data_IF_356869971817
#
_entry.id   IF_356869971817
#
_cell.length_a   1.000
_cell.length_b   1.000
_cell.length_c   1.000
_cell.angle_alpha   90.00
_cell.angle_beta   90.00
_cell.angle_gamma   90.00
#
_symmetry.space_group_name_H-M   'P 1'
#
loop_
_entity.id
_entity.type
_entity.pdbx_description
1 polymer ?
#
# COMPACT_ATOMS: atom_id res chain seq x y z
N UNK A 1 29.73 -8.58 4.99
CA UNK A 1 28.99 -7.54 4.25
C UNK A 1 26.80 -7.74 4.62
N UNK A 2 26.60 -6.80 5.35
CA UNK A 2 25.52 -6.90 6.10
C UNK A 2 24.40 -7.13 4.87
N UNK A 3 23.30 -8.05 5.44
CA UNK A 3 22.04 -8.02 4.36
C UNK A 3 21.40 -6.85 4.74
N UNK A 4 20.99 -6.00 3.75
CA UNK A 4 19.81 -4.64 3.94
C UNK A 4 18.35 -5.43 5.20
N UNK A 5 17.91 -6.73 5.06
CA UNK A 5 17.35 -7.48 5.83
C UNK A 5 17.80 -7.41 7.12
N UNK A 6 18.55 -7.72 7.70
CA UNK A 6 19.33 -7.09 9.26
C UNK A 6 19.13 -6.24 9.76
N UNK A 7 19.26 -4.95 8.78
CA UNK A 7 18.85 -3.74 9.14
C UNK A 7 17.45 -3.19 9.25
N UNK A 8 16.69 -4.07 8.80
CA UNK A 8 15.75 -3.36 8.46
C UNK A 8 14.53 -4.40 9.79
N UNK A 9 15.03 -5.69 10.37
CA UNK A 9 15.09 -5.99 11.85
C UNK A 9 15.33 -5.57 12.53
N UNK A 10 16.88 -5.38 12.94
CA UNK A 10 16.96 -4.48 13.62
C UNK A 10 16.79 -3.21 14.36
N UNK A 11 15.74 -2.33 13.60
CA UNK A 11 15.05 -0.95 13.70
C UNK A 11 13.28 -1.97 14.02
N UNK A 12 12.87 -2.57 13.62
CA UNK A 12 11.75 -3.16 14.32
C UNK A 12 11.59 -3.12 15.72
N UNK A 13 12.62 -3.25 16.16
CA UNK A 13 13.07 -3.87 17.79
C UNK A 13 11.97 -2.89 18.35
N UNK A 14 11.36 -2.88 19.77
CA UNK A 14 10.98 -1.87 20.42
C UNK A 14 11.63 -0.24 21.05
N UNK A 15 11.51 0.57 20.66
CA UNK A 15 11.96 2.05 21.07
C UNK A 15 10.89 2.51 21.97
N UNK A 16 10.52 1.72 23.16
CA UNK A 16 9.72 2.34 23.73
C UNK A 16 9.92 4.01 24.24
N UNK A 17 9.52 4.95 24.29
CA UNK A 17 9.29 6.08 24.70
C UNK A 17 7.78 6.55 24.60
N UNK A 18 6.68 6.18 25.43
CA UNK A 18 5.34 7.05 25.62
C UNK A 18 5.61 7.29 26.83
N UNK A 19 5.96 8.13 27.42
CA UNK A 19 5.52 9.16 28.96
C UNK A 19 3.60 9.54 28.16
N UNK A 20 2.87 8.85 28.52
CA UNK A 20 1.41 9.40 28.52
C UNK A 20 1.21 10.62 29.48
N UNK A 21 1.06 11.82 28.65
CA UNK A 21 0.03 13.11 28.90
C UNK A 21 -0.76 13.09 27.83
N UNK A 22 -2.30 13.02 28.79
CA UNK A 22 -3.55 13.31 27.94
C UNK A 22 -3.12 14.42 27.65
N UNK A 23 -4.20 15.05 26.54
CA UNK A 23 -4.09 16.45 26.26
C UNK A 23 -5.09 16.27 25.31
N UNK A 24 -6.43 16.67 25.16
CA UNK A 24 -7.71 16.77 24.21
C UNK A 24 -7.27 17.53 23.53
N UNK A 25 -7.98 17.01 22.66
CA UNK A 25 -8.38 17.77 20.86
C UNK A 25 -10.00 18.43 21.26
N UNK A 26 -9.24 19.33 21.55
CA UNK A 26 -10.47 20.73 21.53
C UNK A 26 -10.97 21.26 20.15
N UNK A 27 -12.16 21.83 19.92
CA UNK A 27 -12.88 21.68 18.47
C UNK A 27 -12.40 22.42 17.46
N UNK A 28 -12.81 22.03 16.11
CA UNK A 28 -12.69 23.20 15.16
C UNK A 28 -14.38 23.67 15.29
N UNK A 29 -14.21 24.85 15.61
CA UNK A 29 -15.37 25.75 15.61
C UNK A 29 -15.67 25.65 13.71
N UNK A 30 -17.10 25.95 13.76
CA UNK A 30 -17.68 26.48 12.89
C UNK A 30 -18.10 27.86 12.99
N UNK A 31 -18.05 28.82 12.07
CA UNK A 31 -18.43 29.87 11.62
C UNK A 31 -18.65 30.67 10.46
N UNK A 32 -19.54 30.40 9.44
CA UNK A 32 -20.56 31.13 9.48
C UNK A 32 -20.16 32.24 8.14
N UNK A 33 -21.11 32.38 7.13
CA UNK A 33 -21.49 32.92 6.38
C UNK A 33 -21.36 34.49 6.32
N UNK A 34 -20.97 35.43 5.64
CA UNK A 34 -21.28 36.52 4.94
C UNK A 34 -20.65 36.81 3.24
N UNK A 35 -20.35 36.75 2.10
CA UNK A 35 -20.64 38.31 1.80
C UNK A 35 -20.37 37.59 -0.06
N UNK A 36 -21.52 38.71 -0.47
CA UNK A 36 -22.65 38.15 -1.66
C UNK A 36 -21.71 39.78 -2.55
N UNK A 37 -21.79 39.41 -4.01
CA UNK A 37 -21.63 40.35 -4.76
C UNK A 37 -20.27 41.29 -5.14
N UNK A 38 -19.70 40.84 -6.29
CA UNK A 38 -19.56 41.61 -7.45
C UNK A 38 -18.71 40.63 -8.78
N UNK A 39 -19.84 40.37 -9.72
CA UNK A 39 -19.19 41.07 -11.28
C UNK A 39 -17.68 40.92 -11.60
N UNK A 40 -17.74 40.24 -12.63
CA UNK A 40 -17.67 40.14 -14.76
C UNK A 40 -16.60 41.44 -14.57
N UNK A 41 -15.74 41.02 -15.14
CA UNK A 41 -15.50 41.82 -16.68
C UNK A 41 -14.44 40.71 -17.36
N UNK A 42 -14.54 41.07 -18.77
CA UNK A 42 -13.81 40.13 -19.42
C UNK A 42 -12.47 41.05 -19.36
N UNK A 43 -11.44 40.37 -20.87
CA UNK A 43 -10.40 41.37 -21.59
C UNK A 43 -9.52 39.88 -22.24
N UNK A 44 -10.11 39.93 -23.54
CA UNK A 44 -9.83 39.10 -24.78
C UNK A 44 -7.81 39.21 -25.18
N UNK A 45 -7.15 38.42 -26.00
CA UNK A 45 -6.86 38.39 -27.01
C UNK A 45 -6.47 36.83 -27.07
N UNK A 46 -6.26 36.06 -28.34
CA UNK A 46 -6.13 36.94 -29.97
C UNK A 46 -6.15 35.43 -30.97
N UNK A 47 -6.56 35.66 -31.84
CA UNK A 47 -7.18 34.49 -32.99
C UNK A 47 -6.18 34.38 -33.82
N UNK A 48 -6.45 33.19 -34.18
CA UNK A 48 -6.12 32.37 -35.79
C UNK A 48 -6.67 30.90 -36.44
N UNK A 49 -8.02 32.32 -37.33
CA UNK A 49 -8.29 30.76 -38.08
C UNK A 49 -7.93 29.96 -38.90
N UNK A 50 -7.91 28.43 -38.56
CA UNK A 50 -7.61 27.56 -39.38
C UNK A 50 -8.70 26.83 -39.76
N UNK A 51 -8.93 26.80 -41.12
CA UNK A 51 -10.37 26.25 -41.66
C UNK A 51 -10.37 24.61 -41.50
N UNK A 52 -11.10 24.43 -40.32
CA UNK A 52 -11.40 23.16 -39.79
C UNK A 52 -12.68 22.42 -40.60
N UNK A 53 -11.96 21.00 -41.29
CA UNK A 53 -12.55 20.28 -41.94
C UNK A 53 -14.43 19.79 -41.43
N UNK A 54 -15.15 20.32 -42.30
CA UNK A 54 -16.65 20.14 -41.40
C UNK A 54 -16.99 19.18 -40.76
N UNK A 55 -16.29 17.95 -41.20
CA UNK A 55 -16.45 16.71 -40.45
C UNK A 55 -15.48 16.24 -39.14
N UNK A 56 -14.57 16.74 -39.18
CA UNK A 56 -13.94 16.85 -37.83
C UNK A 56 -14.73 18.05 -36.88
N UNK A 57 -15.09 18.78 -37.52
CA UNK A 57 -16.21 19.79 -36.21
C UNK A 57 -16.95 18.88 -36.13
N UNK A 58 -17.89 18.06 -36.34
CA UNK A 58 -18.84 17.25 -36.28
C UNK A 58 -18.84 16.21 -35.26
N UNK A 59 -16.94 15.69 -35.40
CA UNK A 59 -16.92 14.08 -34.77
C UNK A 59 -16.35 14.84 -33.28
N UNK A 60 -16.00 16.37 -33.23
CA UNK A 60 -15.78 17.33 -32.11
C UNK A 60 -16.78 17.38 -31.32
N UNK A 61 -18.12 17.60 -32.00
CA UNK A 61 -19.00 17.75 -31.43
C UNK A 61 -19.64 16.58 -30.10
N UNK A 62 -19.40 15.59 -31.43
CA UNK A 62 -19.96 14.43 -31.15
C UNK A 62 -19.59 13.40 -29.38
N UNK A 63 -18.32 13.87 -29.31
CA UNK A 63 -17.54 13.60 -28.10
C UNK A 63 -17.76 14.17 -27.34
N UNK A 64 -18.28 16.14 -27.42
CA UNK A 64 -18.55 16.76 -26.20
C UNK A 64 -19.71 16.34 -25.63
N UNK A 65 -20.85 16.19 -26.12
CA UNK A 65 -22.16 15.06 -25.99
C UNK A 65 -22.23 13.67 -25.64
N UNK A 66 -21.25 12.21 -26.13
CA UNK A 66 -20.94 11.54 -25.36
C UNK A 66 -20.61 11.78 -24.03
N UNK A 67 -19.65 12.94 -24.00
CA UNK A 67 -18.47 12.60 -22.74
C UNK A 67 -19.37 13.58 -21.87
N UNK A 68 -20.75 14.37 -21.83
CA UNK A 68 -21.36 15.30 -21.34
C UNK A 68 -21.69 14.62 -19.76
N UNK A 69 -21.67 14.97 -18.70
CA UNK A 69 -21.53 14.76 -17.34
C UNK A 69 -22.81 15.30 -16.13
N UNK A 70 -23.59 14.69 -16.03
CA UNK A 70 -24.33 15.49 -14.54
C UNK A 70 -23.45 15.41 -13.10
N UNK A 71 -23.22 16.20 -12.73
CA UNK A 71 -21.96 16.57 -11.52
C UNK A 71 -20.61 15.01 -12.22
N UNK A 72 -20.43 14.34 -11.44
CA UNK A 72 -19.42 12.96 -11.54
C UNK A 72 -19.96 11.89 -12.11
N UNK A 73 -21.38 12.34 -12.81
CA UNK A 73 -22.02 10.80 -13.12
C UNK A 73 -22.15 10.58 -14.70
N UNK A 74 -21.29 9.99 -15.59
CA UNK A 74 -21.85 10.02 -17.12
C UNK A 74 -23.36 9.60 -17.42
N UNK A 75 -24.20 10.10 -18.46
CA UNK A 75 -25.24 9.32 -18.25
C UNK A 75 -25.21 7.99 -19.19
N UNK A 76 -23.88 7.55 -19.80
CA UNK A 76 -23.80 6.34 -20.52
C UNK A 76 -23.05 5.75 -19.29
N UNK A 77 -23.46 4.31 -19.17
CA UNK A 77 -22.14 3.34 -18.53
C UNK A 77 -20.87 3.36 -18.88
N UNK A 78 -20.03 3.12 -17.81
CA UNK A 78 -18.52 3.57 -18.69
C UNK A 78 -18.27 2.33 -19.30
N UNK A 79 -18.61 1.41 -19.42
CA UNK A 79 -18.19 -0.08 -20.92
C UNK A 79 -18.74 1.05 -21.89
N UNK A 80 -20.27 1.53 -21.71
CA UNK A 80 -20.82 2.01 -23.37
C UNK A 80 -20.11 3.23 -23.62
N UNK A 81 -19.43 3.91 -22.61
CA UNK A 81 -18.54 5.21 -22.36
C UNK A 81 -17.27 5.13 -23.35
N UNK A 82 -16.45 4.27 -23.32
CA UNK A 82 -15.30 3.33 -23.66
C UNK A 82 -16.02 3.09 -24.79
N UNK A 83 -16.69 2.25 -25.31
CA UNK A 83 -17.03 1.48 -26.60
C UNK A 83 -17.35 2.67 -27.01
N UNK A 84 -18.44 4.06 -27.03
CA UNK A 84 -18.61 5.08 -28.13
C UNK A 84 -17.04 5.70 -28.18
N UNK A 85 -16.51 6.03 -27.20
CA UNK A 85 -15.63 6.84 -27.44
C UNK A 85 -14.24 6.12 -28.48
N UNK A 86 -14.08 4.64 -28.39
CA UNK A 86 -13.53 3.76 -29.30
C UNK A 86 -13.69 4.28 -31.04
N UNK A 87 -15.04 3.73 -30.79
CA UNK A 87 -16.05 4.01 -31.95
C UNK A 87 -15.53 5.43 -32.83
N UNK A 88 -15.64 5.63 -31.73
CA UNK A 88 -15.28 7.61 -32.96
C UNK A 88 -13.92 8.07 -32.91
N UNK A 89 -12.75 7.29 -32.16
CA UNK A 89 -11.23 7.07 -32.56
C UNK A 89 -11.44 6.38 -34.15
N UNK A 90 -12.17 5.09 -33.91
CA UNK A 90 -11.99 4.61 -35.12
C UNK A 90 -12.63 5.22 -36.61
N UNK A 91 -13.69 5.91 -36.23
CA UNK A 91 -14.02 6.63 -37.78
C UNK A 91 -12.84 8.39 -37.52
N UNK A 92 -12.38 8.83 -36.61
CA UNK A 92 -11.21 9.41 -37.17
C UNK A 92 -9.89 8.94 -37.99
N UNK A 93 -10.02 7.55 -37.63
CA UNK A 93 -8.92 6.50 -38.30
C UNK A 93 -9.00 6.84 -39.72
N UNK A 94 -10.05 6.16 -40.03
CA UNK A 94 -10.72 6.05 -40.85
C UNK A 94 -11.14 7.19 -42.29
N UNK A 95 -11.64 8.81 -41.49
CA UNK A 95 -11.28 9.95 -41.97
C UNK A 95 -9.99 9.91 -42.48
N UNK A 96 -8.89 10.21 -41.58
CA UNK A 96 -7.39 10.54 -42.19
C UNK A 96 -6.98 9.64 -42.92
N UNK A 97 -7.24 8.04 -43.14
CA UNK A 97 -6.66 7.44 -44.33
C UNK A 97 -7.45 7.71 -45.56
N UNK A 98 -8.56 8.21 -45.84
CA UNK A 98 -9.10 8.63 -46.86
C UNK A 98 -8.67 9.81 -47.34
N UNK A 99 -8.85 11.06 -46.22
CA UNK A 99 -8.27 12.05 -46.52
C UNK A 99 -6.67 11.59 -47.29
N UNK A 100 -5.90 10.88 -46.97
CA UNK A 100 -4.84 10.33 -47.66
C UNK A 100 -4.55 10.05 -48.31
N UNK A 101 -5.40 9.06 -48.87
CA UNK A 101 -5.92 8.51 -50.27
C UNK A 101 -6.40 10.01 -51.11
N UNK A 102 -7.01 10.90 -50.50
CA UNK A 102 -7.39 11.79 -51.44
C UNK A 102 -6.19 12.77 -52.27
N UNK A 103 -5.12 12.73 -51.59
CA UNK A 103 -4.18 13.87 -51.64
C UNK A 103 -2.96 12.99 -52.58
N UNK A 104 -3.30 12.29 -52.81
CA UNK A 104 -2.78 11.13 -54.19
C UNK A 104 -3.22 10.54 -55.58
N UNK A 105 -4.12 11.69 -56.02
CA UNK A 105 -4.20 12.02 -57.35
C UNK A 105 -3.83 13.20 -58.49
N UNK A 106 -3.24 12.95 -59.43
CA UNK A 106 -3.01 14.09 -60.57
C UNK A 106 -4.20 14.01 -61.48
N UNK A 107 -4.57 14.96 -61.41
CA UNK A 107 -5.99 15.28 -62.46
C UNK A 107 -5.89 14.65 -63.30
N UNK A 108 -7.81 13.89 -63.76
CA UNK A 108 -7.64 12.96 -65.49
C UNK A 108 -8.90 12.77 -64.91
N UNK A 109 -10.29 13.10 -65.66
CA UNK A 109 -11.38 13.23 -65.64
C UNK A 109 -12.18 11.99 -66.51
N UNK A 110 -13.01 10.99 -66.04
CA UNK A 110 -14.03 10.41 -66.55
C UNK A 110 -14.86 9.54 -65.32
N UNK A 111 -15.83 9.31 -65.63
CA UNK A 111 -17.22 9.36 -65.31
C UNK A 111 -17.25 7.84 -64.26
N UNK A 112 -18.17 7.79 -63.60
CA UNK A 112 -19.40 6.57 -62.81
C UNK A 112 -18.67 5.52 -62.73
N UNK A 113 -18.61 4.53 -61.49
CA UNK A 113 -19.82 3.79 -61.36
C UNK A 113 -19.40 3.17 -59.95
N UNK A 114 -21.02 3.40 -59.52
CA UNK A 114 -21.03 2.80 -58.22
C UNK A 114 -21.23 1.23 -58.01
N UNK A 115 -20.27 0.62 -57.05
CA UNK A 115 -20.98 -0.67 -56.25
C UNK A 115 -20.32 -0.82 -54.80
N UNK A 116 -21.50 -0.87 -54.32
CA UNK A 116 -21.33 -1.17 -52.84
C UNK A 116 -20.82 -3.09 -52.37
N UNK A 117 -20.27 -3.59 -51.88
CA UNK A 117 -20.29 -4.96 -51.57
C UNK A 117 -19.50 -4.89 -50.04
N UNK A 118 -20.08 -5.35 -48.71
CA UNK A 118 -20.87 -6.62 -48.26
C UNK A 118 -19.54 -7.65 -47.99
N UNK A 119 -19.31 -8.12 -46.80
CA UNK A 119 -20.08 -8.79 -45.80
C UNK A 119 -18.90 -9.23 -44.98
N UNK A 120 -19.18 -8.86 -43.21
CA UNK A 120 -19.53 -9.85 -42.08
C UNK A 120 -18.68 -11.28 -42.56
N UNK A 121 -18.03 -11.97 -41.54
CA UNK A 121 -18.67 -13.12 -40.75
C UNK A 121 -17.64 -13.40 -39.47
N UNK A 122 -18.45 -13.31 -38.23
CA UNK A 122 -17.98 -14.41 -37.33
C UNK A 122 -17.87 -15.51 -37.09
N UNK A 123 -17.71 -16.23 -36.44
CA UNK A 123 -17.42 -17.65 -35.51
C UNK A 123 -16.51 -18.87 -35.54
N UNK A 124 -16.36 -19.18 -33.67
CA UNK A 124 -15.20 -19.91 -33.89
C UNK A 124 -16.01 -21.54 -33.48
N UNK A 125 -15.23 -21.99 -32.56
CA UNK A 125 -14.23 -23.29 -32.95
C UNK A 125 -15.23 -24.45 -32.85
N UNK A 126 -14.07 -25.73 -33.08
CA UNK A 126 -14.25 -27.38 -32.74
C UNK A 126 -13.39 -27.99 -32.90
N UNK A 127 -12.95 -29.08 -31.64
CA UNK A 127 -12.01 -29.74 -31.93
C UNK A 127 -11.83 -30.93 -32.73
N UNK A 128 -11.02 -31.67 -32.70
CA UNK A 128 -10.79 -33.48 -32.86
C UNK A 128 -9.21 -33.93 -32.65
N UNK A 129 -9.32 -35.31 -32.17
CA UNK A 129 -8.14 -35.95 -31.90
C UNK A 129 -7.31 -36.75 -32.66
N UNK A 130 -6.13 -37.28 -32.16
CA UNK A 130 -5.32 -38.39 -32.32
C UNK A 130 -3.93 -38.94 -33.10
N UNK A 131 -2.85 -38.97 -32.30
CA UNK A 131 -2.22 -40.25 -32.54
C UNK A 131 -0.99 -40.37 -33.68
N UNK A 132 -0.13 -40.32 -33.38
CA UNK A 132 1.48 -40.72 -33.28
C UNK A 132 1.70 -42.50 -33.97
N UNK A 133 3.17 -41.86 -34.63
CA UNK A 133 4.63 -43.16 -34.95
C UNK A 133 5.50 -42.68 -35.57
N UNK A 134 6.41 -42.48 -34.62
CA UNK A 134 7.70 -43.56 -34.88
C UNK A 134 9.01 -43.16 -35.66
N UNK A 135 9.84 -42.39 -35.09
CA UNK A 135 11.55 -42.73 -35.30
C UNK A 135 12.16 -42.54 -36.95
N UNK A 136 13.56 -42.53 -36.90
CA UNK A 136 14.49 -41.81 -35.76
C UNK A 136 15.58 -41.30 -36.40
N UNK A 137 16.27 -40.06 -35.93
CA UNK A 137 17.67 -39.44 -36.97
C UNK A 137 18.65 -39.28 -35.21
N UNK A 138 19.52 -39.61 -35.15
CA UNK A 138 20.88 -39.71 -34.69
C UNK A 138 21.37 -38.27 -34.46
N UNK A 139 21.52 -38.18 -32.98
CA UNK A 139 23.39 -37.29 -32.64
C UNK A 139 23.58 -36.05 -33.06
N UNK A 140 23.63 -34.95 -31.97
CA UNK A 140 25.29 -34.24 -31.40
C UNK A 140 25.01 -33.97 -29.73
N UNK A 141 25.68 -34.87 -29.56
CA UNK A 141 25.93 -34.09 -27.82
C UNK A 141 26.71 -32.76 -27.92
N UNK A 142 26.25 -32.19 -26.90
CA UNK A 142 26.99 -30.52 -26.56
C UNK A 142 26.54 -30.56 -24.36
N UNK A 143 27.25 -30.56 -23.98
CA UNK A 143 26.84 -29.96 -22.56
C UNK A 143 26.00 -28.97 -22.13
N UNK A 144 24.56 -29.39 -22.52
CA UNK A 144 23.85 -28.23 -22.01
C UNK A 144 23.58 -27.79 -20.10
N UNK A 145 24.20 -27.38 -19.81
CA UNK A 145 23.88 -26.91 -18.47
C UNK A 145 22.53 -26.66 -18.54
N UNK A 146 21.53 -27.08 -17.90
CA UNK A 146 20.13 -26.64 -18.39
C UNK A 146 20.05 -25.82 -16.93
N UNK A 147 19.88 -24.55 -17.04
CA UNK A 147 19.27 -23.38 -16.30
C UNK A 147 18.15 -23.58 -15.71
N UNK A 148 18.09 -23.90 -14.22
CA UNK A 148 16.49 -24.76 -13.36
C UNK A 148 15.89 -22.95 -13.89
N UNK A 149 14.65 -23.57 -14.08
CA UNK A 149 13.76 -22.21 -14.27
C UNK A 149 13.66 -21.40 -12.33
N UNK A 150 13.30 -20.20 -12.73
CA UNK A 150 13.00 -19.30 -12.06
C UNK A 150 11.85 -20.25 -10.77
N UNK A 151 10.98 -20.67 -11.10
CA UNK A 151 10.13 -21.29 -10.37
C UNK A 151 11.01 -22.76 -9.51
N UNK A 152 11.50 -23.43 -10.41
CA UNK A 152 12.82 -24.08 -9.95
C UNK A 152 13.50 -24.16 -8.69
N UNK A 153 13.93 -22.64 -8.97
CA UNK A 153 15.40 -22.13 -7.98
C UNK A 153 14.22 -21.85 -6.93
N UNK A 154 12.74 -21.05 -6.67
CA UNK A 154 12.27 -21.23 -5.88
C UNK A 154 11.64 -22.06 -4.89
N UNK A 155 11.21 -23.42 -5.41
CA UNK A 155 10.62 -24.66 -4.64
C UNK A 155 12.05 -25.08 -3.97
N UNK A 156 13.53 -25.10 -4.49
CA UNK A 156 14.11 -25.47 -3.49
C UNK A 156 14.53 -24.69 -2.72
N UNK A 157 14.22 -23.87 -2.12
CA UNK A 157 14.87 -22.92 -1.03
C UNK A 157 13.44 -23.47 0.12
N UNK A 158 14.11 -23.44 1.27
CA UNK A 158 12.97 -23.84 2.17
C UNK A 158 12.64 -22.24 2.73
N UNK A 159 11.50 -21.93 2.82
CA UNK A 159 11.44 -20.41 3.46
C UNK A 159 12.30 -20.14 4.35
N UNK A 160 13.09 -18.63 4.33
CA UNK A 160 13.82 -18.33 4.80
C UNK A 160 13.69 -18.07 6.15
N UNK A 161 13.35 -18.75 7.16
CA UNK A 161 13.09 -18.41 8.81
C UNK A 161 13.13 -17.00 9.07
N UNK A 162 12.06 -16.29 9.46
CA UNK A 162 12.67 -15.05 9.91
C UNK A 162 13.50 -14.85 11.25
N UNK A 163 14.73 -14.00 11.72
CA UNK A 163 15.24 -13.85 12.97
C UNK A 163 14.72 -13.92 14.03
N UNK A 164 14.66 -14.41 15.02
CA UNK A 164 13.96 -14.10 16.38
C UNK A 164 15.24 -13.80 17.24
N UNK A 165 14.34 -12.89 18.27
CA UNK A 165 15.12 -11.97 19.51
C UNK A 165 14.71 -12.45 20.66
N UNK A 166 15.56 -12.17 21.68
CA UNK A 166 15.21 -12.24 23.53
C UNK A 166 16.21 -11.02 23.40
N UNK A 167 15.27 -10.83 24.40
CA UNK A 167 15.32 -9.38 25.37
C UNK A 167 15.51 -10.27 26.60
N UNK A 168 16.68 -9.87 27.26
CA UNK A 168 17.32 -9.78 28.68
C UNK A 168 17.20 -8.63 29.33
N UNK A 169 16.38 -8.62 30.38
CA UNK A 169 16.13 -7.29 30.71
C UNK A 169 16.77 -7.68 32.79
N UNK A 170 17.31 -7.01 33.46
CA UNK A 170 17.63 -7.69 34.73
C UNK A 170 16.58 -7.38 35.69
N UNK A 171 16.80 -8.14 36.77
CA UNK A 171 15.21 -8.47 37.48
C UNK A 171 14.72 -7.66 38.22
N UNK A 172 15.96 -6.78 38.62
CA UNK A 172 15.58 -5.25 39.50
C UNK A 172 16.06 -4.36 38.57
N UNK A 173 15.56 -3.26 38.97
CA UNK A 173 16.00 -2.36 38.27
C UNK A 173 17.48 -2.03 38.45
N UNK A 174 18.43 -2.13 39.77
CA UNK A 174 19.48 -2.33 40.24
C UNK A 174 20.23 -3.33 40.69
N UNK A 175 19.58 -4.42 40.31
CA UNK A 175 20.58 -5.27 40.39
C UNK A 175 21.90 -5.57 40.17
N UNK A 176 22.55 -5.23 38.96
CA UNK A 176 23.39 -4.92 38.65
C UNK A 176 24.32 -3.82 39.00
N UNK A 177 25.39 -4.00 39.65
CA UNK A 177 26.93 -2.58 39.21
C UNK A 177 27.46 -2.92 38.18
N UNK A 178 26.63 -2.32 37.44
CA UNK A 178 27.58 -1.84 36.10
C UNK A 178 26.37 -2.32 34.61
N UNK A 179 27.25 -2.72 33.69
CA UNK A 179 26.71 -2.66 32.27
C UNK A 179 25.88 -4.42 32.19
N UNK A 180 24.96 -4.73 31.77
CA UNK A 180 24.64 -6.30 31.64
C UNK A 180 25.52 -6.57 30.51
N UNK A 181 26.24 -6.26 29.50
CA UNK A 181 27.50 -7.11 28.70
C UNK A 181 28.50 -7.15 29.39
N UNK A 182 29.18 -6.68 30.37
CA UNK A 182 30.32 -7.00 31.15
C UNK A 182 29.82 -8.04 32.00
N UNK A 183 29.00 -8.20 32.69
CA UNK A 183 28.38 -9.05 33.80
C UNK A 183 28.61 -10.63 32.85
N UNK A 184 27.16 -10.21 31.91
CA UNK A 184 27.59 -11.19 31.12
C UNK A 184 28.59 -12.04 30.30
N UNK A 185 29.75 -11.16 30.19
CA UNK A 185 31.31 -11.76 29.63
C UNK A 185 32.17 -12.38 30.87
N UNK A 186 31.70 -11.63 32.23
CA UNK A 186 32.52 -12.37 33.30
C UNK A 186 31.86 -14.37 33.53
N UNK A 187 30.68 -14.28 33.09
CA UNK A 187 30.07 -15.28 33.66
C UNK A 187 29.98 -16.36 32.67
N UNK A 188 29.95 -15.86 31.36
CA UNK A 188 29.62 -16.78 30.06
C UNK A 188 30.98 -16.33 29.55
N UNK A 189 31.84 -17.65 29.16
CA UNK A 189 33.09 -17.71 28.35
C UNK A 189 32.45 -17.10 26.57
N UNK A 190 33.63 -16.61 26.04
CA UNK A 190 33.34 -16.01 24.50
C UNK A 190 33.21 -17.43 23.57
N UNK A 191 33.59 -18.47 23.61
CA UNK A 191 34.02 -20.04 23.13
C UNK A 191 32.96 -20.84 23.44
N UNK A 192 31.77 -20.19 24.53
CA UNK A 192 30.48 -21.06 25.15
C UNK A 192 29.62 -21.44 23.80
N UNK A 193 29.09 -22.58 23.71
CA UNK A 193 27.57 -22.89 22.71
C UNK A 193 26.81 -22.28 22.41
N UNK A 194 26.67 -21.41 23.51
CA UNK A 194 25.57 -20.69 23.50
C UNK A 194 25.51 -19.65 22.40
N UNK A 195 26.80 -19.49 21.84
CA UNK A 195 26.89 -17.79 20.78
C UNK A 195 26.72 -18.70 19.66
N UNK A 196 26.89 -19.77 19.53
CA UNK A 196 27.42 -20.36 18.44
C UNK A 196 26.07 -20.12 17.21
N UNK A 197 24.84 -19.95 17.84
CA UNK A 197 23.51 -19.58 16.58
C UNK A 197 23.48 -18.31 16.60
N UNK A 198 23.80 -17.58 17.84
CA UNK A 198 23.81 -15.86 17.81
C UNK A 198 23.90 -15.08 16.33
N UNK A 199 23.08 -14.31 15.71
CA UNK A 199 23.80 -13.40 14.97
C UNK A 199 24.26 -12.66 15.23
N UNK A 200 23.67 -11.31 16.26
CA UNK A 200 24.07 -10.32 16.71
C UNK A 200 23.24 -10.01 17.80
N UNK A 201 24.10 -9.07 18.84
CA UNK A 201 23.77 -8.72 20.71
C UNK A 201 23.85 -7.03 20.30
N UNK A 202 22.70 -6.69 20.84
CA UNK A 202 22.60 -4.73 20.75
C UNK A 202 21.98 -4.73 21.92
N UNK A 203 22.89 -3.51 22.72
CA UNK A 203 22.31 -3.10 23.85
C UNK A 203 20.79 -2.32 23.61
N UNK A 204 19.88 -2.28 24.76
CA UNK A 204 18.97 -1.74 24.68
C UNK A 204 18.46 -1.21 25.88
N UNK A 205 17.29 0.17 26.25
CA UNK A 205 17.46 0.18 26.90
C UNK A 205 16.90 -0.21 28.23
N UNK A 206 17.16 0.27 29.74
CA UNK A 206 16.97 -0.18 30.86
C UNK A 206 17.64 -1.30 31.30
N UNK A 207 18.48 -0.88 30.57
CA UNK A 207 20.55 -1.68 30.86
C UNK A 207 19.74 -3.12 30.36
N UNK A 208 18.98 -3.34 29.27
CA UNK A 208 18.44 -4.93 28.38
C UNK A 208 19.52 -5.33 27.38
N UNK A 209 19.96 -6.31 26.94
CA UNK A 209 20.33 -6.71 26.19
C UNK A 209 19.27 -7.47 24.89
N UNK A 210 19.57 -7.40 24.05
CA UNK A 210 18.68 -8.08 22.88
C UNK A 210 19.68 -8.89 22.39
N UNK A 211 19.01 -10.50 22.36
CA UNK A 211 19.87 -11.54 21.51
C UNK A 211 19.24 -11.67 20.42
N UNK A 212 19.89 -11.84 18.80
CA UNK A 212 19.35 -11.84 17.51
C UNK A 212 19.97 -13.30 17.07
N UNK A 213 18.70 -14.35 16.94
CA UNK A 213 19.24 -15.71 16.24
C UNK A 213 18.15 -16.43 15.00
N UNK A 214 18.82 -17.27 14.14
CA UNK A 214 18.20 -17.64 13.39
C UNK A 214 16.65 -17.64 13.08
N UNK A 215 16.05 -18.23 14.75
CA UNK A 215 14.98 -19.21 14.37
C UNK A 215 14.54 -19.45 15.78
N UNK A 216 12.90 -20.10 15.72
CA UNK A 216 12.04 -20.15 17.00
C UNK A 216 12.86 -21.19 17.64
N UNK A 217 13.70 -22.65 17.31
CA UNK A 217 14.46 -23.85 17.58
C UNK A 217 15.24 -23.24 18.57
N UNK A 218 16.24 -22.31 17.64
CA UNK A 218 17.22 -21.90 18.22
C UNK A 218 17.45 -21.05 19.69
N UNK A 219 16.00 -19.94 19.47
CA UNK A 219 15.97 -19.08 20.35
C UNK A 219 15.28 -19.61 21.71
N UNK A 220 14.53 -20.78 21.16
CA UNK A 220 14.25 -22.30 22.28
C UNK A 220 15.91 -22.69 23.19
N UNK A 221 16.47 -23.31 22.40
CA UNK A 221 17.68 -23.74 22.92
C UNK A 221 18.49 -22.73 23.65
N UNK A 222 18.52 -21.58 22.91
CA UNK A 222 19.04 -20.58 23.88
C UNK A 222 18.39 -19.79 25.17
N UNK A 223 17.77 -20.00 25.19
CA UNK A 223 16.37 -19.80 26.39
C UNK A 223 16.81 -20.90 27.31
N UNK A 224 16.76 -21.93 27.18
CA UNK A 224 17.35 -23.02 28.18
C UNK A 224 18.99 -23.19 28.51
N UNK A 225 19.67 -23.09 27.52
CA UNK A 225 21.09 -22.87 28.07
C UNK A 225 21.50 -21.49 28.51
N UNK A 226 21.00 -20.50 28.91
CA UNK A 226 21.17 -19.15 29.43
C UNK A 226 20.63 -19.71 30.90
N UNK A 227 19.42 -20.06 31.17
CA UNK A 227 19.05 -20.65 32.31
C UNK A 227 20.12 -21.62 32.88
N UNK A 228 21.00 -22.46 32.67
CA UNK A 228 22.14 -23.36 33.48
C UNK A 228 23.07 -22.57 33.91
N UNK A 229 23.03 -21.40 33.77
CA UNK A 229 24.00 -20.27 34.69
C UNK A 229 23.25 -19.81 36.16
N UNK A 230 23.64 -20.14 36.93
CA UNK A 230 22.99 -20.19 38.24
C UNK A 230 23.18 -17.92 38.51
N UNK A 231 23.68 -17.13 38.29
CA UNK A 231 24.50 -16.40 38.55
C UNK A 231 23.23 -15.40 37.61
N UNK A 232 23.18 -15.61 36.25
CA UNK A 232 22.05 -15.19 35.18
C UNK A 232 20.93 -15.28 35.59
N UNK A 233 20.79 -17.18 36.00
CA UNK A 233 18.97 -17.11 36.41
C UNK A 233 18.70 -16.09 37.24
N UNK A 234 19.44 -15.81 38.65
CA UNK A 234 18.86 -15.33 39.41
C UNK A 234 18.48 -13.74 39.76
N UNK A 235 20.10 -13.52 38.35
CA UNK A 235 19.96 -11.34 38.56
C UNK A 235 18.76 -11.24 37.59
N UNK A 236 18.71 -12.33 36.29
CA UNK A 236 18.17 -11.91 34.89
C UNK A 236 16.81 -12.36 34.38
N UNK A 237 16.00 -11.70 33.64
CA UNK A 237 14.79 -11.85 33.00
C UNK A 237 14.76 -12.01 31.53
N UNK A 238 14.90 -13.41 31.49
CA UNK A 238 14.36 -13.58 29.99
C UNK A 238 13.30 -13.16 28.87
N UNK A 239 13.12 -12.52 28.10
CA UNK A 239 11.75 -11.96 27.99
C UNK A 239 11.67 -12.12 26.15
N UNK A 240 10.69 -12.77 25.95
CA UNK A 240 10.14 -12.94 24.27
C UNK A 240 9.80 -11.40 23.69
N UNK A 241 10.25 -11.03 22.76
CA UNK A 241 10.03 -9.43 22.46
C UNK A 241 8.17 -9.89 22.42
N UNK A 242 7.37 -8.65 22.28
CA UNK A 242 6.15 -8.89 22.50
C UNK A 242 5.34 -8.88 21.13
N UNK A 243 4.65 -10.18 20.70
CA UNK A 243 4.20 -9.99 19.22
C UNK A 243 3.29 -8.89 18.83
N UNK A 244 3.27 -8.12 18.07
CA UNK A 244 2.66 -7.15 17.41
C UNK A 244 1.46 -7.56 16.15
N UNK A 245 0.51 -7.76 16.77
CA UNK A 245 -0.61 -7.68 15.69
C UNK A 245 -0.82 -6.80 14.62
N UNK A 246 -1.55 -7.35 13.58
CA UNK A 246 -1.67 -6.06 12.44
C UNK A 246 -3.13 -5.83 13.65
N UNK A 247 -3.58 -4.76 12.40
CA UNK A 247 -4.88 -4.12 12.93
C UNK A 247 -6.10 -3.83 11.69
N UNK A 248 -7.14 -4.11 11.96
CA UNK A 248 -8.45 -3.86 11.13
C UNK A 248 -8.82 -2.54 11.58
N UNK A 249 -9.27 -1.88 10.81
CA UNK A 249 -10.59 -0.80 10.71
C UNK A 249 -11.95 -0.93 10.25
N UNK A 250 -12.60 -0.31 11.29
CA UNK A 250 -14.40 -0.46 10.85
C UNK A 250 -14.41 0.86 10.52
N UNK A 251 -14.97 1.08 9.34
CA UNK A 251 -15.21 2.73 8.92
C UNK A 251 -16.98 2.49 8.78
N UNK A 252 -16.68 4.24 9.48
CA UNK A 252 -18.13 4.92 9.43
C UNK A 252 -19.44 4.52 10.24
N UNK A 253 -18.70 3.87 11.20
CA UNK A 253 -19.76 3.69 12.51
C UNK A 253 -20.85 4.33 12.89
N UNK A 254 -21.70 4.40 13.10
CA UNK A 254 -23.19 5.38 13.37
C UNK A 254 -22.29 5.46 15.16
N UNK A 255 -22.28 6.29 15.51
CA UNK A 255 -22.49 6.95 16.62
C UNK A 255 -23.52 5.97 18.02
N UNK A 256 -24.62 5.69 17.52
CA UNK A 256 -25.69 5.00 18.57
C UNK A 256 -25.01 4.15 18.72
N UNK A 257 -24.18 3.03 17.79
CA UNK A 257 -23.71 1.17 18.02
C UNK A 257 -22.63 1.71 19.00
N UNK A 258 -23.16 0.36 20.27
CA UNK A 258 -22.17 0.38 21.40
C UNK A 258 -21.36 -0.35 20.65
N UNK A 259 -19.93 -0.31 21.43
CA UNK A 259 -18.63 -1.42 21.40
C UNK A 259 -19.82 -3.50 21.93
N UNK A 260 -20.26 -3.56 22.20
CA UNK A 260 -20.98 -4.62 22.67
C UNK A 260 -21.09 -5.73 21.50
N UNK A 261 -22.18 -4.30 20.92
CA UNK A 261 -22.83 -4.66 19.24
C UNK A 261 -22.01 -5.03 18.38
N UNK A 262 -20.78 -3.96 18.21
CA UNK A 262 -20.00 -4.83 17.70
C UNK A 262 -18.99 -5.69 17.40
N UNK A 263 -18.75 -5.96 18.60
CA UNK A 263 -18.18 -7.05 19.68
C UNK A 263 -18.88 -8.46 18.87
N UNK A 264 -19.95 -8.76 18.77
CA UNK A 264 -20.75 -9.82 19.33
C UNK A 264 -20.78 -9.98 17.61
N UNK A 265 -21.23 -8.85 16.43
CA UNK A 265 -20.90 -9.07 15.10
C UNK A 265 -19.83 -9.79 14.54
N UNK A 266 -18.44 -8.86 15.29
CA UNK A 266 -16.94 -9.38 14.52
C UNK A 266 -16.95 -11.01 15.21
N UNK A 267 -17.31 -11.08 16.31
CA UNK A 267 -17.55 -12.48 17.37
C UNK A 267 -17.93 -13.78 16.26
N UNK A 268 -19.04 -13.48 16.02
CA UNK A 268 -20.34 -13.89 14.92
C UNK A 268 -19.47 -14.18 13.62
N UNK A 269 -18.93 -12.59 13.17
CA UNK A 269 -18.54 -13.21 11.93
C UNK A 269 -16.95 -13.53 11.44
N UNK A 270 -16.18 -14.18 12.75
CA UNK A 270 -14.96 -14.53 12.60
C UNK A 270 -14.77 -15.87 13.45
N UNK A 271 -16.18 -16.36 14.07
CA UNK A 271 -16.30 -17.72 14.66
C UNK A 271 -15.12 -17.83 16.30
N UNK A 272 -14.54 -17.06 16.49
CA UNK A 272 -14.34 -16.57 18.02
C UNK A 272 -14.78 -15.89 19.30
N UNK A 273 -14.54 -16.34 20.42
CA UNK A 273 -15.26 -16.51 21.41
C UNK A 273 -14.55 -15.11 22.01
N UNK A 274 -13.56 -14.57 21.57
CA UNK A 274 -12.99 -13.39 22.37
C UNK A 274 -12.74 -12.18 21.49
N UNK A 275 -13.32 -10.68 22.35
CA UNK A 275 -13.57 -9.69 22.24
C UNK A 275 -12.14 -9.15 21.14
N UNK A 276 -12.18 -8.44 20.28
CA UNK A 276 -10.50 -7.73 19.65
C UNK A 276 -10.54 -6.67 20.90
N UNK A 277 -9.42 -6.04 21.04
CA UNK A 277 -9.17 -4.91 22.34
C UNK A 277 -9.13 -3.63 20.42
N UNK A 278 -9.84 -2.87 21.42
CA UNK A 278 -9.56 -1.59 20.77
C UNK A 278 -8.67 -0.62 21.07
N UNK A 279 -7.93 -0.08 20.05
CA UNK A 279 -6.77 0.61 19.80
C UNK A 279 -6.83 1.84 19.82
N UNK A 280 -7.96 2.31 19.08
CA UNK A 280 -8.52 3.90 19.25
C UNK A 280 -9.42 4.09 18.02
N UNK A 281 -9.94 5.28 18.11
CA UNK A 281 -11.23 5.69 17.49
C UNK A 281 -11.61 6.77 17.32
N UNK A 282 -11.46 7.57 15.96
CA UNK A 282 -11.67 8.79 15.46
C UNK A 282 -13.08 9.06 14.41
N UNK A 283 -13.38 10.19 14.34
CA UNK A 283 -14.12 10.82 13.63
C UNK A 283 -14.22 10.19 11.81
N UNK A 284 -15.32 9.98 11.75
CA UNK A 284 -15.64 9.63 10.74
C UNK A 284 -15.64 10.30 9.40
N UNK A 285 -16.09 9.95 7.54
CA UNK A 285 -16.50 10.81 7.36
C UNK A 285 -17.63 11.44 7.35
N UNK A 286 -18.45 11.01 7.50
CA UNK A 286 -19.90 11.25 7.60
C UNK A 286 -20.55 12.10 8.96
N UNK A 287 -21.17 13.16 9.10
CA UNK A 287 -21.71 13.09 10.72
C UNK A 287 -22.19 12.28 11.16
N UNK A 288 -22.40 12.30 12.89
CA UNK A 288 -22.65 11.18 13.48
C UNK A 288 -21.82 9.62 13.55
N UNK A 289 -20.74 9.71 12.68
CA UNK A 289 -20.27 8.42 12.84
C UNK A 289 -18.54 8.28 13.24
N UNK A 290 -18.30 7.41 13.40
CA UNK A 290 -16.64 7.07 13.96
C UNK A 290 -16.34 5.72 13.16
N UNK A 291 -14.70 5.85 13.24
CA UNK A 291 -13.90 4.83 12.56
C UNK A 291 -13.26 4.21 14.27
N UNK A 292 -13.35 3.08 13.95
CA UNK A 292 -12.67 1.98 15.07
C UNK A 292 -11.25 1.31 14.94
N UNK A 293 -10.32 1.63 15.19
CA UNK A 293 -9.68 0.55 14.64
C UNK A 293 -9.20 -0.17 16.19
N UNK A 294 -9.36 -2.06 15.45
CA UNK A 294 -8.90 -2.60 16.33
C UNK A 294 -7.52 -3.10 16.32
N UNK A 295 -6.85 -4.28 16.96
CA UNK A 295 -5.92 -4.79 17.30
C UNK A 295 -6.73 -6.45 17.04
N UNK A 296 -5.84 -7.00 15.67
CA UNK A 296 -6.13 -8.03 15.13
C UNK A 296 -5.12 -9.37 14.89
N UNK A 297 -5.61 -10.37 15.54
CA UNK A 297 -4.81 -11.30 15.04
C UNK A 297 -4.34 -11.91 13.80
N UNK A 298 -3.37 -12.45 13.44
CA UNK A 298 -3.10 -12.42 11.43
C UNK A 298 -4.42 -13.60 10.92
N UNK A 299 -4.83 -14.03 11.61
CA UNK A 299 -5.81 -15.36 11.43
C UNK A 299 -7.33 -14.82 10.73
N UNK A 300 -7.61 -14.03 12.13
CA UNK A 300 -8.78 -13.04 11.95
C UNK A 300 -8.79 -12.12 11.17
N UNK A 301 -7.63 -11.41 11.02
CA UNK A 301 -7.79 -9.96 9.91
C UNK A 301 -7.42 -11.13 8.65
N UNK A 302 -7.28 -12.38 8.48
CA UNK A 302 -7.76 -12.89 7.04
C UNK A 302 -8.93 -13.13 6.83
N UNK A 303 -9.65 -13.70 7.63
CA UNK A 303 -11.27 -14.01 7.90
C UNK A 303 -12.05 -12.43 7.12
N UNK A 304 -11.92 -11.70 8.07
CA UNK A 304 -12.47 -9.97 8.44
C UNK A 304 -11.87 -9.26 6.96
N UNK A 305 -10.77 -9.63 6.46
CA UNK A 305 -10.68 -9.06 4.89
C UNK A 305 -11.20 -9.30 4.21
N UNK A 306 -11.57 -11.05 4.06
CA UNK A 306 -12.20 -11.70 2.85
C UNK A 306 -13.56 -11.30 3.36
N UNK A 307 -14.72 -10.85 4.15
CA UNK A 307 -15.52 -10.54 4.47
C UNK A 307 -15.56 -9.54 3.79
N UNK A 308 -14.90 -8.29 4.54
CA UNK A 308 -14.89 -6.38 3.46
C UNK A 308 -15.84 -5.83 4.20
N UNK A 309 -17.02 -6.62 4.78
CA UNK A 309 -17.74 -5.86 5.17
C UNK A 309 -18.87 -6.81 6.50
N UNK A 310 -19.12 -5.73 7.14
CA UNK A 310 -19.93 -6.95 7.76
C UNK A 310 -20.98 -5.90 8.51
N UNK A 311 -22.53 -6.66 8.99
CA UNK A 311 -23.98 -5.85 9.59
C UNK A 311 -23.76 -5.42 10.78
N UNK A 312 -24.25 -4.43 11.13
CA UNK A 312 -24.36 -4.28 12.60
C UNK A 312 -25.58 -3.49 12.61
N UNK A 313 -26.73 -3.95 13.65
CA UNK A 313 -28.42 -4.12 13.59
C UNK A 313 -28.45 -3.79 12.25
N UNK A 314 -28.61 -2.65 11.35
CA UNK A 314 -29.28 -1.62 10.37
C UNK A 314 -28.46 -1.48 9.23
N UNK A 315 -27.15 -1.24 9.90
CA UNK A 315 -26.38 -0.32 9.17
C UNK A 315 -25.14 -1.74 8.56
N UNK A 316 -24.76 -1.39 7.39
CA UNK A 316 -23.75 -2.14 6.60
C UNK A 316 -21.91 -1.25 6.81
N UNK A 317 -21.12 -1.52 7.88
CA UNK A 317 -20.05 -1.28 8.13
C UNK A 317 -18.57 -1.71 7.67
N UNK A 318 -18.12 -1.18 6.72
CA UNK A 318 -17.12 -1.50 5.93
C UNK A 318 -16.02 -1.86 6.78
N UNK A 319 -15.00 -2.70 6.18
CA UNK A 319 -13.79 -3.18 6.95
C UNK A 319 -12.74 -3.41 6.10
N UNK A 320 -11.79 -2.81 6.72
CA UNK A 320 -10.22 -2.97 5.65
C UNK A 320 -9.33 -3.16 6.98
N UNK A 321 -7.86 -3.32 6.43
CA UNK A 321 -6.64 -3.42 7.33
C UNK A 321 -6.12 -2.23 7.06
N UNK A 322 -6.16 -1.86 8.63
CA UNK A 322 -5.10 -0.34 9.13
C UNK A 322 -3.84 -0.45 9.21
N UNK A 323 -3.05 0.73 8.46
CA UNK A 323 -1.08 0.34 8.83
C UNK A 323 -1.34 2.19 9.32
N UNK A 324 -0.48 2.04 10.23
CA UNK A 324 -0.10 2.53 11.29
C UNK A 324 1.46 3.58 10.73
N UNK A 325 0.69 3.91 9.50
CA UNK A 325 2.04 4.74 9.01
C UNK A 325 1.86 5.65 9.22
N UNK A 326 3.45 6.56 9.85
CA UNK A 326 3.81 7.74 10.10
C UNK A 326 3.15 8.74 9.01
N UNK A 327 2.27 9.57 8.75
CA UNK A 327 2.53 10.59 7.47
C UNK A 327 2.36 12.23 8.60
N UNK A 328 3.66 12.74 8.27
CA UNK A 328 3.20 13.83 8.39
C UNK A 328 2.35 15.35 7.30
N UNK A 329 1.63 16.25 8.23
CA UNK A 329 0.22 16.19 7.60
C UNK A 329 1.09 17.68 6.86
N UNK A 330 2.40 18.50 7.35
CA UNK A 330 2.48 19.49 6.96
C UNK A 330 3.52 19.15 5.65
N UNK A 331 4.35 18.54 5.48
CA UNK A 331 5.13 18.06 4.47
C UNK A 331 4.95 16.83 3.25
N UNK A 332 3.77 16.46 3.83
CA UNK A 332 3.14 14.68 3.45
C UNK A 332 4.39 13.55 3.65
N UNK A 333 5.56 13.93 3.57
CA UNK A 333 6.64 12.79 3.46
C UNK A 333 6.31 11.81 5.00
N UNK A 334 6.45 10.33 4.97
CA UNK A 334 6.63 9.33 5.71
C UNK A 334 7.43 9.51 6.57
N UNK A 335 7.18 8.24 7.95
CA UNK A 335 8.35 7.98 9.07
C UNK A 335 7.82 9.73 10.62
N UNK A 336 7.71 10.60 10.25
CA UNK A 336 7.07 11.83 11.09
C UNK A 336 6.02 12.13 10.96
N UNK A 337 5.68 12.60 12.44
CA UNK A 337 4.39 13.81 12.09
C UNK A 337 4.73 15.19 12.24
N UNK A 338 3.84 16.21 11.89
CA UNK A 338 3.76 17.62 12.32
C UNK A 338 4.92 17.98 13.51
N UNK A 339 4.58 17.76 14.57
CA UNK A 339 5.26 18.38 15.72
C UNK A 339 6.82 18.28 15.33
N UNK A 340 7.06 17.32 14.98
CA UNK A 340 8.31 16.55 14.57
C UNK A 340 8.90 17.19 13.05
N UNK A 341 8.52 17.70 12.12
CA UNK A 341 8.60 17.77 10.85
C UNK A 341 10.07 18.88 10.77
N UNK A 342 11.23 18.64 10.55
CA UNK A 342 12.30 19.43 10.11
C UNK A 342 11.56 20.78 8.96
N UNK A 343 10.76 20.72 8.56
CA UNK A 343 10.14 21.63 7.55
C UNK A 343 9.67 22.68 7.91
N UNK A 344 9.97 24.04 7.04
CA UNK A 344 9.41 25.34 7.32
C UNK A 344 8.33 25.77 6.37
N UNK A 345 8.04 25.15 5.72
CA UNK A 345 6.93 25.23 4.44
C UNK A 345 6.13 23.94 4.22
N UNK A 346 5.17 24.29 4.16
CA UNK A 346 4.02 23.55 4.08
C UNK A 346 3.91 22.98 2.88
N UNK A 347 3.86 21.33 2.20
CA UNK A 347 3.88 20.88 0.99
C UNK A 347 2.18 20.17 1.01
N UNK A 348 1.51 20.99 0.15
CA UNK A 348 0.08 20.44 -0.55
C UNK A 348 0.35 19.29 -1.11
N UNK A 349 -1.04 18.15 0.11
CA UNK A 349 -0.97 16.89 -0.47
C UNK A 349 -1.28 16.21 -1.53
N UNK A 350 -1.96 17.61 -2.72
CA UNK A 350 -2.68 17.47 -3.79
C UNK A 350 -1.56 17.66 -4.78
N UNK A 351 -1.03 19.07 -4.93
CA UNK A 351 -0.33 19.43 -6.02
C UNK A 351 0.94 19.83 -5.40
N UNK A 352 1.51 19.21 -4.78
CA UNK A 352 3.34 19.22 -4.08
C UNK A 352 3.48 21.01 -4.19
N UNK A 353 2.41 21.57 -4.47
CA UNK A 353 2.82 23.08 -4.23
C UNK A 353 3.02 23.87 -2.60
N UNK A 354 4.04 25.24 -2.93
CA UNK A 354 4.18 25.03 -0.61
C UNK A 354 2.54 26.08 -0.73
N UNK A 355 1.92 25.24 -0.46
CA UNK A 355 0.23 25.46 0.59
C UNK A 355 0.16 25.03 1.38
N UNK A 356 -0.38 25.06 2.64
CA UNK A 356 -1.61 24.20 3.21
C UNK A 356 -2.65 23.59 2.15
N UNK A 357 -3.18 21.96 2.66
CA UNK A 357 -3.84 21.21 1.99
C UNK A 357 -5.31 21.32 1.21
N UNK A 358 -5.75 22.16 2.85
CA UNK A 358 -6.68 22.70 2.44
C UNK A 358 -7.18 24.31 1.61
N UNK A 359 -6.39 24.97 1.78
CA UNK A 359 -6.06 26.15 0.76
C UNK A 359 -6.01 25.52 -0.87
N UNK A 360 -6.04 24.35 -1.27
CA UNK A 360 -5.51 23.66 -2.63
C UNK A 360 -6.81 24.08 -3.65
N UNK A 361 -6.49 24.80 -4.35
CA UNK A 361 -7.53 24.50 -5.38
C UNK A 361 -7.40 23.87 -6.87
N UNK A 362 -6.49 23.47 -7.39
CA UNK A 362 -5.95 22.27 -8.18
C UNK A 362 -7.02 21.07 -7.89
N UNK A 363 -7.43 20.32 -9.12
CA UNK A 363 -8.03 19.55 -9.18
C UNK A 363 -7.11 18.24 -9.45
N UNK A 364 -5.98 18.57 -9.44
CA UNK A 364 -4.90 16.95 -9.59
C UNK A 364 -4.24 16.90 -8.50
N UNK A 365 -3.93 15.31 -8.77
CA UNK A 365 -3.47 14.64 -7.54
C UNK A 365 -1.91 14.28 -7.73
N UNK A 366 -1.08 14.77 -7.33
CA UNK A 366 0.44 14.80 -7.55
C UNK A 366 1.23 14.07 -6.37
N UNK A 367 1.82 12.97 -6.20
CA UNK A 367 2.24 12.37 -5.33
C UNK A 367 3.86 12.96 -4.55
N UNK A 368 4.19 13.90 -3.62
CA UNK A 368 5.17 14.59 -3.48
C UNK A 368 6.55 13.08 -2.72
N UNK A 369 5.75 12.01 -2.35
CA UNK A 369 6.89 11.18 -2.03
C UNK A 369 7.41 10.34 -3.42
N UNK A 370 6.39 9.86 -4.33
CA UNK A 370 6.95 9.62 -5.69
C UNK A 370 7.45 10.44 -6.35
N UNK A 371 7.74 11.71 -6.86
CA UNK A 371 7.94 12.83 -6.90
C UNK A 371 9.51 12.87 -6.92
N UNK A 372 9.49 13.24 -5.49
CA UNK A 372 10.77 13.15 -4.64
C UNK A 372 11.92 12.01 -4.86
N UNK A 373 11.26 10.64 -4.59
CA UNK A 373 11.99 9.58 -5.22
C UNK A 373 12.45 9.63 -6.54
N UNK A 374 11.39 9.41 -7.22
CA UNK A 374 11.95 9.38 -8.31
C UNK A 374 13.48 10.71 -9.43
N UNK A 375 13.50 11.33 -8.47
CA UNK A 375 14.76 12.79 -8.43
C UNK A 375 15.55 11.82 -7.79
N UNK A 376 15.60 11.32 -6.89
CA UNK A 376 16.71 10.93 -6.08
C UNK A 376 17.43 9.89 -6.73
N UNK A 377 16.38 8.89 -7.09
CA UNK A 377 16.65 7.65 -7.69
C UNK A 377 16.62 7.62 -8.79
N UNK A 378 16.51 8.63 -9.78
CA UNK A 378 16.26 8.51 -10.97
C UNK A 378 15.34 7.28 -11.34
N UNK A 379 14.13 6.98 -11.40
CA UNK A 379 13.39 6.45 -11.58
C UNK A 379 12.12 6.96 -12.38
N UNK A 380 11.16 6.48 -12.60
CA UNK A 380 10.23 6.90 -13.16
C UNK A 380 8.38 6.35 -12.93
N UNK A 381 8.68 6.59 -11.17
CA UNK A 381 6.86 5.65 -10.77
C UNK A 381 6.19 7.02 -11.09
N UNK A 382 4.79 6.59 -11.57
CA UNK A 382 3.39 7.41 -11.50
C UNK A 382 3.81 8.08 -10.59
N UNK A 383 3.09 9.41 -11.17
CA UNK A 383 3.60 10.60 -9.54
C UNK A 383 1.99 10.83 -9.82
N UNK A 384 1.18 10.68 -10.74
CA UNK A 384 -0.26 11.30 -10.80
C UNK A 384 -1.73 10.37 -9.52
N UNK A 385 -1.17 10.63 -8.39
CA UNK A 385 -2.24 10.12 -7.77
C UNK A 385 -2.11 10.33 -5.92
N UNK A 386 -2.63 10.27 -4.94
CA UNK A 386 -2.73 10.38 -3.90
C UNK A 386 -2.05 9.52 -3.29
N UNK A 387 -1.02 10.39 -1.93
CA UNK A 387 0.12 9.40 -1.18
C UNK A 387 -0.14 8.49 -0.41
N UNK A 388 -1.70 8.17 -0.48
CA UNK A 388 -1.75 7.05 0.26
C UNK A 388 -2.71 5.65 -1.04
N UNK A 389 -3.15 6.32 -2.04
CA UNK A 389 -2.91 5.40 -3.26
C UNK A 389 -2.44 4.28 -3.03
N UNK A 390 -3.14 3.00 -3.53
CA UNK A 390 -2.65 1.91 -3.64
C UNK A 390 -1.62 1.85 -4.98
N UNK A 391 -1.61 3.03 -6.16
CA UNK A 391 -1.39 2.68 -7.21
C UNK A 391 0.23 3.85 -6.28
N UNK A 392 0.50 3.77 -5.47
CA UNK A 392 1.56 4.69 -4.94
C UNK A 392 2.71 3.99 -4.61
N UNK A 393 3.85 3.67 -5.32
CA UNK A 393 5.04 2.96 -4.72
C UNK A 393 5.87 3.46 -3.57
N UNK A 394 5.95 4.75 -3.36
CA UNK A 394 6.50 4.94 -1.46
C UNK A 394 5.62 4.35 -0.72
N UNK A 395 4.32 4.47 -0.88
CA UNK A 395 3.07 3.95 0.22
C UNK A 395 3.13 2.23 0.26
N UNK A 396 2.97 2.02 -0.86
CA UNK A 396 3.27 0.39 -0.66
C UNK A 396 4.41 -0.35 -0.33
N UNK A 397 6.09 0.54 -0.34
CA UNK A 397 7.03 0.16 0.67
C UNK A 397 6.92 0.26 1.74
N UNK A 398 6.29 1.49 2.22
CA UNK A 398 5.78 1.98 3.77
C UNK A 398 5.23 0.87 4.31
N UNK A 399 3.72 0.53 4.01
CA UNK A 399 2.77 -1.00 3.93
C UNK A 399 3.68 -2.05 3.85
N UNK A 400 4.71 -2.85 3.29
CA UNK A 400 5.72 -3.46 3.09
C UNK A 400 6.58 -3.45 4.53
N UNK A 401 7.48 -2.38 4.78
CA UNK A 401 7.90 -2.08 5.95
C UNK A 401 7.11 -2.39 7.31
N UNK A 402 5.92 -1.82 7.18
CA UNK A 402 5.11 -2.02 7.91
C UNK A 402 4.10 -3.38 8.70
N UNK A 403 4.01 -4.07 7.72
CA UNK A 403 3.66 -5.91 7.65
C UNK A 403 4.95 -6.54 8.27
N UNK A 404 5.97 -5.94 7.84
CA UNK A 404 7.83 -7.20 8.21
C UNK A 404 7.72 -7.21 10.20
N UNK A 405 6.75 -5.58 10.49
CA UNK A 405 6.81 -5.73 11.61
C UNK A 405 5.58 -6.40 12.25
N UNK A 406 5.08 -6.92 11.82
CA UNK A 406 3.75 -7.27 12.46
C UNK A 406 3.66 -8.71 12.40
N UNK A 407 3.04 -9.67 13.08
CA UNK A 407 2.23 -11.07 13.37
C UNK A 407 1.36 -11.22 12.27
N UNK A 408 1.18 -11.48 10.96
CA UNK A 408 0.31 -12.27 10.36
C UNK A 408 0.48 -13.87 10.22
N UNK A 409 0.67 -14.28 10.82
CA UNK A 409 0.69 -15.59 11.41
C UNK A 409 -0.77 -16.30 11.48
#
# INVERSE_FOLDING_TARGET
>A
MFQKEDIDFCSSLPNQNSKAKAIANAPRRSRSTSDLLQAQQESQSDSQDTEVNPTFSLLAQLRRIVNIKRGTKSYLTIPLLNEANEIMDLIESDINVLISQSSLKPNGVTEAQASATFLTKAISPEQADATIQTTPSISRSGPKTTKKSFADALKSNPPKQRPTAILLYPKEKDSLEGSMRDFLSDEVPSNHSIFKNVRKIKNIKNNGLAVIVNNKSQQQEFLEEIQNFPLIKTKISPSLPSIKHPSAILYGVPNSIIEEEIQRELKAATSQDSNLRVRFKFKGKEEDTTNWVFETPGEILKILKRKSKIHVKWHTVDIREFYHIKKCNFCQAYGHVTKTCPNTKPTCGNCTVPHATFKCRRNVFICINCSTYNKVHQTNYSTFHRAHSSACFCHSTEVAAYKRTRDYE
#
